data_IF_745897166690
#
_entry.id   IF_745897166690
#
_cell.length_a   1.000
_cell.length_b   1.000
_cell.length_c   1.000
_cell.angle_alpha   90.00
_cell.angle_beta   90.00
_cell.angle_gamma   90.00
#
_symmetry.space_group_name_H-M   'P 1'
#
loop_
_entity.id
_entity.type
_entity.pdbx_description
1 polymer ?
#
# COMPACT_ATOMS: atom_id res chain seq x y z
N UNK A 1 -27.85 -40.35 9.22
CA UNK A 1 -26.44 -39.15 9.15
C UNK A 1 -26.39 -38.22 10.93
N UNK A 2 -26.89 -37.96 11.25
CA UNK A 2 -26.62 -37.10 12.11
C UNK A 2 -25.59 -38.01 13.41
N UNK A 3 -25.67 -38.76 13.11
CA UNK A 3 -25.05 -40.16 14.19
C UNK A 3 -23.48 -40.11 13.67
N UNK A 4 -23.47 -40.08 12.36
CA UNK A 4 -22.11 -40.08 11.85
C UNK A 4 -21.37 -39.00 11.50
N UNK A 5 -22.54 -37.76 11.42
CA UNK A 5 -21.80 -36.16 11.70
C UNK A 5 -21.24 -35.88 13.00
N UNK A 6 -22.37 -36.76 14.03
CA UNK A 6 -21.15 -36.50 15.01
C UNK A 6 -19.98 -37.00 15.46
N UNK A 7 -19.39 -37.82 14.55
CA UNK A 7 -18.07 -38.48 14.65
C UNK A 7 -16.86 -37.27 14.31
N UNK A 8 -17.37 -36.01 13.72
CA UNK A 8 -16.41 -35.12 13.57
C UNK A 8 -16.87 -34.31 14.59
N UNK A 9 -15.41 -34.21 15.31
CA UNK A 9 -15.41 -33.43 16.62
C UNK A 9 -15.94 -32.09 16.69
N UNK A 10 -17.05 -31.30 16.82
CA UNK A 10 -17.53 -30.05 17.10
C UNK A 10 -17.98 -29.48 15.75
N UNK A 11 -17.33 -29.97 14.58
CA UNK A 11 -17.57 -29.18 13.17
C UNK A 11 -18.58 -30.39 12.35
N UNK A 12 -18.58 -31.57 12.80
CA UNK A 12 -19.58 -32.27 11.67
C UNK A 12 -21.35 -31.97 11.81
N UNK A 13 -21.75 -31.72 10.30
CA UNK A 13 -23.15 -31.83 10.26
C UNK A 13 -23.79 -32.88 9.27
N UNK A 14 -24.63 -32.51 9.23
CA UNK A 14 -25.57 -32.73 7.40
C UNK A 14 -26.53 -31.82 6.92
N UNK A 15 -27.16 -32.09 5.79
CA UNK A 15 -27.79 -31.92 4.70
C UNK A 15 -29.36 -32.26 5.78
N UNK A 16 -30.18 -31.32 5.92
CA UNK A 16 -31.22 -31.91 6.71
C UNK A 16 -32.71 -31.90 5.23
N UNK A 17 -33.90 -32.01 5.36
CA UNK A 17 -34.87 -32.38 4.30
C UNK A 17 -34.90 -30.66 3.68
N UNK A 18 -34.95 -29.92 4.60
CA UNK A 18 -35.30 -28.29 3.86
C UNK A 18 -33.90 -27.80 3.31
N UNK A 19 -32.80 -28.72 3.06
CA UNK A 19 -31.83 -28.52 2.02
C UNK A 19 -30.65 -27.25 2.91
N UNK A 20 -30.88 -27.44 4.16
CA UNK A 20 -29.58 -26.58 5.19
C UNK A 20 -29.03 -27.43 5.87
N UNK A 21 -27.85 -26.84 5.75
CA UNK A 21 -26.62 -27.79 6.59
C UNK A 21 -26.40 -27.23 7.85
N UNK A 22 -26.85 -27.91 8.69
CA UNK A 22 -27.07 -28.20 10.37
C UNK A 22 -25.27 -28.72 11.23
N UNK A 23 -25.47 -28.27 12.40
CA UNK A 23 -24.42 -29.55 12.91
C UNK A 23 -24.90 -30.06 13.77
N UNK A 24 -24.52 -31.21 13.98
CA UNK A 24 -25.03 -32.52 14.48
C UNK A 24 -25.23 -32.48 16.08
N UNK A 25 -24.27 -31.25 16.68
CA UNK A 25 -24.95 -30.80 17.78
C UNK A 25 -26.24 -29.74 18.12
N UNK A 26 -26.30 -29.17 16.55
CA UNK A 26 -26.95 -28.12 16.48
C UNK A 26 -26.51 -26.24 16.77
N UNK A 27 -25.11 -26.45 17.15
CA UNK A 27 -24.47 -25.46 17.66
C UNK A 27 -24.59 -24.66 16.10
N UNK A 28 -24.85 -24.72 15.13
CA UNK A 28 -24.59 -23.82 13.67
C UNK A 28 -25.67 -24.50 12.76
N UNK A 29 -26.03 -23.47 11.76
CA UNK A 29 -26.70 -23.92 10.52
C UNK A 29 -26.46 -23.42 9.67
N UNK A 30 -26.41 -23.23 8.18
CA UNK A 30 -26.21 -22.72 7.03
C UNK A 30 -26.80 -23.24 5.96
N UNK A 31 -27.28 -22.50 4.77
CA UNK A 31 -28.02 -22.91 4.03
C UNK A 31 -27.27 -22.88 2.36
N UNK A 32 -26.81 -23.79 2.29
CA UNK A 32 -25.75 -24.23 1.08
C UNK A 32 -25.95 -23.03 -0.21
N UNK A 33 -27.42 -23.00 -0.44
CA UNK A 33 -27.79 -22.33 -1.85
C UNK A 33 -27.19 -20.75 -1.68
N UNK A 34 -26.97 -20.08 -0.73
CA UNK A 34 -26.16 -18.60 -0.78
C UNK A 34 -25.08 -18.72 -1.11
N UNK A 35 -24.37 -20.05 -1.31
CA UNK A 35 -22.69 -20.18 -2.11
C UNK A 35 -23.20 -21.08 -3.30
N UNK A 36 -24.28 -20.79 -3.78
CA UNK A 36 -24.51 -21.63 -5.12
C UNK A 36 -24.85 -22.96 -5.51
N UNK A 37 -24.44 -23.53 -4.07
CA UNK A 37 -24.33 -25.10 -3.93
C UNK A 37 -25.75 -25.68 -3.63
N UNK A 38 -26.11 -26.93 -5.00
CA UNK A 38 -27.21 -27.69 -4.18
C UNK A 38 -26.50 -28.74 -3.85
N UNK A 39 -27.09 -28.99 -2.52
CA UNK A 39 -26.52 -30.32 -1.73
C UNK A 39 -27.78 -30.98 -1.59
N UNK A 40 -27.86 -32.67 -2.03
CA UNK A 40 -29.17 -33.50 -1.44
C UNK A 40 -29.01 -33.73 -0.32
N UNK A 41 -29.88 -33.91 0.46
CA UNK A 41 -30.43 -33.99 1.65
C UNK A 41 -29.55 -35.52 1.75
N UNK A 42 -29.19 -35.80 3.46
CA UNK A 42 -28.42 -37.13 3.81
C UNK A 42 -27.54 -37.01 3.54
N UNK A 43 -26.54 -35.56 3.00
CA UNK A 43 -25.10 -35.73 2.78
C UNK A 43 -24.55 -35.30 4.40
N UNK A 44 -23.39 -35.45 4.40
CA UNK A 44 -22.37 -34.95 5.03
C UNK A 44 -21.88 -33.20 5.19
N UNK A 45 -22.05 -32.05 5.91
CA UNK A 45 -21.72 -30.98 5.68
C UNK A 45 -20.61 -31.11 6.97
N UNK A 46 -19.39 -30.17 6.89
CA UNK A 46 -18.24 -29.45 7.97
C UNK A 46 -18.64 -28.03 7.81
N UNK A 47 -18.56 -27.56 9.03
CA UNK A 47 -18.02 -26.22 9.51
C UNK A 47 -17.14 -26.07 9.21
N UNK A 48 -16.09 -25.20 8.38
CA UNK A 48 -15.16 -24.63 8.42
C UNK A 48 -14.66 -23.21 9.36
N UNK A 49 -15.29 -23.17 10.54
CA UNK A 49 -15.03 -22.16 11.69
C UNK A 49 -13.36 -21.71 11.72
N UNK A 50 -13.07 -20.54 10.63
CA UNK A 50 -11.98 -19.66 11.24
C UNK A 50 -11.97 -19.23 12.12
N UNK A 51 -11.07 -19.20 13.45
CA UNK A 51 -11.36 -17.98 13.90
C UNK A 51 -11.15 -16.51 13.95
N UNK A 52 -12.11 -15.97 13.44
CA UNK A 52 -12.12 -14.66 13.21
C UNK A 52 -10.99 -13.66 13.52
N UNK A 53 -10.07 -13.37 13.11
CA UNK A 53 -8.89 -12.83 13.44
C UNK A 53 -8.88 -11.43 13.53
N UNK A 54 -9.29 -11.00 14.59
CA UNK A 54 -9.13 -9.20 14.87
C UNK A 54 -7.94 -8.86 14.37
N UNK A 55 -6.96 -9.22 13.51
CA UNK A 55 -6.06 -8.53 13.50
C UNK A 55 -5.67 -8.69 11.71
N UNK A 56 -6.96 -9.02 10.87
CA UNK A 56 -7.06 -8.54 9.42
C UNK A 56 -6.54 -7.20 8.12
N UNK A 57 -5.93 -6.82 9.85
CA UNK A 57 -5.03 -5.35 9.46
C UNK A 57 -3.75 -5.65 8.93
N UNK A 58 -3.10 -6.44 9.48
CA UNK A 58 -1.55 -6.85 9.44
C UNK A 58 -1.16 -6.81 7.78
N UNK A 59 0.04 -6.06 7.35
CA UNK A 59 0.42 -6.12 6.14
C UNK A 59 1.44 -7.15 6.69
N UNK A 60 1.63 -8.59 6.46
CA UNK A 60 2.34 -9.58 6.65
C UNK A 60 2.72 -10.20 5.68
N UNK A 61 4.02 -9.95 5.28
CA UNK A 61 4.63 -10.22 3.66
C UNK A 61 6.40 -10.42 3.81
N UNK A 62 6.63 -11.41 3.06
CA UNK A 62 7.85 -12.39 3.23
C UNK A 62 8.68 -11.76 1.62
N UNK A 63 10.16 -11.61 1.20
CA UNK A 63 10.07 -12.06 0.27
C UNK A 63 10.42 -14.01 -0.26
N UNK A 64 9.40 -14.00 -1.47
CA UNK A 64 9.54 -15.00 -1.86
C UNK A 64 10.48 -14.96 -2.98
N UNK A 65 11.53 -15.91 -2.81
CA UNK A 65 12.80 -16.04 -4.10
C UNK A 65 12.54 -16.73 -5.47
N UNK A 66 12.48 -16.35 -6.06
CA UNK A 66 12.35 -16.79 -7.67
C UNK A 66 11.02 -16.74 -7.90
N UNK A 67 10.26 -15.91 -7.17
CA UNK A 67 8.48 -15.20 -7.87
C UNK A 67 8.36 -13.40 -7.19
N UNK A 68 8.98 -12.88 -8.33
CA UNK A 68 8.79 -11.66 -7.90
C UNK A 68 7.42 -10.80 -8.32
N UNK A 69 6.82 -11.78 -8.91
CA UNK A 69 5.18 -11.77 -8.46
C UNK A 69 4.33 -11.26 -7.73
N UNK A 70 4.85 -12.00 -6.51
CA UNK A 70 4.33 -12.67 -5.14
C UNK A 70 5.06 -11.40 -4.27
N UNK A 71 6.15 -10.82 -4.79
CA UNK A 71 6.62 -9.35 -4.12
C UNK A 71 5.90 -7.86 -4.50
N UNK A 72 5.24 -7.81 -5.80
CA UNK A 72 5.32 -6.88 -6.19
C UNK A 72 3.46 -6.59 -5.44
N UNK A 73 2.97 -5.08 -5.60
CA UNK A 73 1.92 -4.61 -5.44
C UNK A 73 1.45 -4.23 -6.80
N UNK A 74 0.12 -4.72 -6.81
CA UNK A 74 -0.84 -4.55 -8.51
C UNK A 74 -1.63 -3.21 -7.97
N UNK A 75 -1.55 -2.04 -6.99
CA UNK A 75 -2.32 -0.99 -6.84
C UNK A 75 -1.02 -0.09 -5.53
N UNK A 76 -1.79 1.06 -5.30
CA UNK A 76 -1.32 1.92 -4.37
C UNK A 76 -1.60 1.40 -3.04
N UNK A 77 -0.63 1.57 -2.18
CA UNK A 77 -0.70 2.02 -0.42
C UNK A 77 -1.65 3.25 -0.22
N UNK A 78 -2.33 2.89 0.41
CA UNK A 78 -3.40 4.46 1.41
C UNK A 78 -2.40 3.74 2.49
N UNK A 79 -1.89 4.95 3.21
CA UNK A 79 -1.74 4.95 4.71
C UNK A 79 -2.61 5.13 5.27
N UNK A 80 -3.81 5.67 4.77
CA UNK A 80 -4.28 6.42 6.05
C UNK A 80 -3.87 7.81 7.21
N UNK A 81 -3.06 8.31 6.65
CA UNK A 81 -2.60 9.71 7.10
C UNK A 81 -1.48 9.30 8.45
N UNK A 82 -1.37 7.68 8.01
CA UNK A 82 0.05 6.99 9.01
C UNK A 82 1.33 7.08 8.48
N UNK A 83 2.22 6.79 9.63
CA UNK A 83 3.69 7.24 9.05
C UNK A 83 4.34 5.37 8.60
N UNK A 84 5.49 5.87 7.61
CA UNK A 84 6.38 4.79 7.51
C UNK A 84 7.67 4.75 8.43
N UNK A 85 7.97 4.36 9.32
CA UNK A 85 8.98 4.26 10.15
C UNK A 85 9.89 3.53 9.91
N UNK A 86 11.54 3.51 9.97
CA UNK A 86 12.49 2.76 9.50
C UNK A 86 12.69 2.29 8.52
N UNK A 87 12.30 2.78 7.61
CA UNK A 87 12.74 2.59 5.68
C UNK A 87 14.05 2.25 5.54
N UNK A 88 14.19 1.49 5.28
CA UNK A 88 15.90 1.69 4.68
C UNK A 88 16.22 2.13 3.51
N UNK A 89 15.44 1.66 2.13
CA UNK A 89 15.22 2.66 0.76
C UNK A 89 14.44 2.59 0.31
N UNK A 90 13.51 3.41 -0.16
CA UNK A 90 12.63 4.01 -0.54
C UNK A 90 12.96 4.62 -2.17
N UNK A 91 12.88 3.46 -3.06
CA UNK A 91 13.24 3.70 -4.83
C UNK A 91 11.88 4.45 -5.43
N UNK A 92 12.09 4.87 -6.39
CA UNK A 92 10.44 5.32 -6.87
C UNK A 92 11.10 6.43 -8.12
N UNK A 93 10.23 6.65 -9.26
CA UNK A 93 10.59 7.34 -10.38
C UNK A 93 10.07 8.90 -9.67
N UNK A 94 9.46 9.18 -8.93
CA UNK A 94 9.27 10.48 -8.28
C UNK A 94 8.71 10.45 -6.73
N UNK A 95 8.96 11.58 -6.17
CA UNK A 95 8.62 11.55 -4.57
C UNK A 95 8.26 13.08 -4.58
N UNK A 96 6.81 13.29 -4.14
CA UNK A 96 6.62 15.15 -3.42
C UNK A 96 6.11 14.28 -1.88
N UNK A 97 7.55 15.05 -1.16
CA UNK A 97 7.32 15.18 0.33
C UNK A 97 6.90 16.90 0.59
N UNK A 98 6.61 17.21 1.80
CA UNK A 98 6.34 18.07 2.32
C UNK A 98 6.62 18.38 3.79
N UNK A 99 6.68 19.69 4.62
CA UNK A 99 7.45 19.72 5.92
C UNK A 99 8.75 19.91 6.20
N UNK A 100 9.55 19.46 6.84
CA UNK A 100 11.20 19.42 7.42
C UNK A 100 11.81 18.54 6.60
N UNK A 101 12.79 18.65 6.14
CA UNK A 101 13.74 17.17 5.22
C UNK A 101 15.24 17.85 5.87
N UNK A 102 15.80 17.37 6.66
CA UNK A 102 17.02 17.69 7.47
C UNK A 102 18.06 17.45 7.13
N UNK A 103 18.33 16.19 6.00
CA UNK A 103 19.11 15.76 5.16
C UNK A 103 18.94 15.34 3.35
N UNK A 104 19.35 15.96 2.67
CA UNK A 104 19.25 15.52 0.94
C UNK A 104 20.60 15.79 1.02
N UNK A 105 20.87 14.63 -0.40
CA UNK A 105 22.23 14.38 -1.23
C UNK A 105 21.62 14.15 -2.47
N UNK A 106 21.89 15.22 -3.64
CA UNK A 106 21.15 15.64 -4.72
C UNK A 106 22.46 14.92 -5.83
N UNK A 107 22.25 14.11 -6.56
CA UNK A 107 23.60 13.48 -7.51
C UNK A 107 23.53 13.77 -8.42
N UNK A 108 22.13 14.41 -9.09
CA UNK A 108 22.21 15.10 -10.68
C UNK A 108 21.41 16.00 -10.46
N UNK A 109 21.62 17.81 -10.84
CA UNK A 109 21.24 18.57 -10.82
C UNK A 109 20.71 19.05 -12.32
N UNK A 110 20.14 18.77 -12.67
CA UNK A 110 19.28 19.60 -13.77
C UNK A 110 19.41 21.01 -13.41
N UNK A 111 19.83 21.94 -13.55
CA UNK A 111 19.71 23.16 -13.62
C UNK A 111 19.35 23.88 -11.67
N UNK A 112 20.37 23.77 -11.07
CA UNK A 112 20.61 25.40 -10.05
C UNK A 112 20.76 26.29 -11.17
N UNK A 113 19.90 27.36 -11.52
CA UNK A 113 20.04 28.13 -12.47
C UNK A 113 19.74 29.55 -10.89
N UNK A 114 21.36 29.98 -10.24
CA UNK A 114 21.59 30.82 -9.65
C UNK A 114 20.85 31.82 -9.76
N UNK A 115 20.14 32.44 -9.38
CA UNK A 115 19.34 33.72 -9.61
C UNK A 115 20.59 35.17 -9.41
N UNK A 116 21.27 35.20 -10.23
CA UNK A 116 22.52 36.22 -10.24
C UNK A 116 21.86 37.93 -9.97
N UNK A 117 22.02 38.13 -8.70
CA UNK A 117 21.34 39.60 -8.62
C UNK A 117 22.01 40.62 -10.10
N UNK A 118 21.17 41.13 -10.71
CA UNK A 118 20.74 42.08 -11.63
C UNK A 118 22.04 43.32 -11.17
N UNK A 119 23.49 43.69 -11.66
CA UNK A 119 24.18 44.76 -10.96
C UNK A 119 22.76 45.74 -11.45
N UNK A 120 22.42 46.33 -10.60
CA UNK A 120 21.84 47.72 -10.78
C UNK A 120 22.62 48.66 -11.60
N UNK A 121 22.27 48.77 -12.77
CA UNK A 121 23.57 49.90 -13.46
C UNK A 121 22.98 51.00 -13.41
N UNK A 122 23.61 51.90 -12.41
CA UNK A 122 23.54 53.27 -11.87
C UNK A 122 23.81 53.74 -13.40
N UNK A 123 22.95 54.70 -14.26
CA UNK A 123 23.28 55.30 -15.94
C UNK A 123 23.57 56.33 -15.83
N UNK A 124 24.78 57.15 -15.10
CA UNK A 124 25.18 58.19 -14.68
C UNK A 124 24.99 59.12 -16.24
N UNK A 125 24.13 59.46 -16.75
CA UNK A 125 23.41 60.36 -17.64
C UNK A 125 24.79 61.55 -17.50
N UNK A 126 26.05 61.85 -17.90
CA UNK A 126 26.50 63.05 -17.68
C UNK A 126 26.17 63.76 -19.10
N UNK A 127 25.89 64.97 -19.75
CA UNK A 127 25.36 65.21 -20.90
C UNK A 127 26.42 66.05 -21.65
N UNK A 128 26.86 65.82 -22.44
CA UNK A 128 27.59 66.15 -23.67
C UNK A 128 29.20 66.85 -22.99
N UNK A 129 30.45 66.59 -23.45
CA UNK A 129 31.78 67.16 -23.71
C UNK A 129 32.78 66.61 -22.76
N UNK A 130 33.96 66.49 -24.05
CA UNK A 130 35.24 66.25 -24.77
C UNK A 130 35.99 64.75 -23.54
N UNK A 131 36.36 63.84 -24.47
CA UNK A 131 37.64 63.53 -24.51
C UNK A 131 37.40 62.27 -23.24
N UNK A 132 38.14 60.63 -23.86
CA UNK A 132 38.04 59.74 -23.51
C UNK A 132 39.67 59.22 -23.33
N UNK A 133 40.03 58.94 -21.84
CA UNK A 133 41.41 58.97 -21.69
C UNK A 133 41.21 56.92 -21.11
N UNK A 134 41.91 56.38 -21.76
CA UNK A 134 41.59 54.75 -21.28
C UNK A 134 42.87 54.41 -20.60
N UNK A 135 42.44 54.13 -19.46
CA UNK A 135 43.72 53.62 -18.30
C UNK A 135 43.27 51.76 -18.46
N UNK A 136 44.32 51.68 -19.24
CA UNK A 136 44.43 49.92 -18.71
C UNK A 136 44.93 49.30 -17.15
N UNK A 137 43.97 47.73 -17.05
CA UNK A 137 43.94 47.65 -15.61
C UNK A 137 45.19 47.40 -15.07
N UNK A 138 44.98 48.02 -13.37
CA UNK A 138 45.68 46.71 -12.53
C UNK A 138 44.39 45.64 -12.54
#
# INVERSE_FOLDING_TARGET
MRSVASMIEGLGGYINSSKQAIGAGGGWSDTPSNYGLNCATGHIAMALVGADLQESDRLYRYSITNRPDLNRMHTAIDMNSNNLNNVGTLNGNAAALSGDISDVTVRSLAQFQEIQPQPTAISLRIMAGWSQKTAKAG
#
